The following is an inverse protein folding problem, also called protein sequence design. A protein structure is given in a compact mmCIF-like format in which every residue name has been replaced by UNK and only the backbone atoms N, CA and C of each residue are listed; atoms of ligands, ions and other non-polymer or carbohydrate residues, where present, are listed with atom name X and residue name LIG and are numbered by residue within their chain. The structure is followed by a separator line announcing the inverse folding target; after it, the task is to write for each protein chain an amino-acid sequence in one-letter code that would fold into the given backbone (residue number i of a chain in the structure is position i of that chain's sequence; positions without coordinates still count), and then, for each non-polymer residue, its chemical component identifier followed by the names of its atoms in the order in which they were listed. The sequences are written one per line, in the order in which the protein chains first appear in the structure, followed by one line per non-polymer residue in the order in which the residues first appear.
data_IF_025579929835
#
_entry.id   IF_025579929835
#
_cell.length_a   1.000
_cell.length_b   1.000
_cell.length_c   1.000
_cell.angle_alpha   90.00
_cell.angle_beta   90.00
_cell.angle_gamma   90.00
#
_symmetry.space_group_name_H-M   'P 1'
#
loop_
_entity.id
_entity.type
_entity.pdbx_description
1 polymer ?
#
# COMPACT_ATOMS: atom_id res chain seq x y z
N UNK A 1 24.65 13.23 10.49
CA UNK A 1 24.43 11.54 10.79
C UNK A 1 23.07 11.32 9.92
N UNK A 2 23.28 10.80 9.17
CA UNK A 2 21.98 10.06 8.44
C UNK A 2 21.69 8.61 9.21
N UNK A 3 21.34 9.26 10.68
CA UNK A 3 20.68 8.14 11.43
C UNK A 3 19.78 7.86 10.42
N UNK A 4 19.93 6.50 9.97
CA UNK A 4 18.44 5.45 9.70
C UNK A 4 17.46 5.95 9.80
N UNK A 5 16.96 6.68 9.35
CA UNK A 5 14.80 6.30 9.82
C UNK A 5 14.51 5.15 9.02
N UNK A 6 15.32 4.38 9.75
CA UNK A 6 14.48 3.05 9.58
C UNK A 6 12.71 2.94 10.11
N UNK A 7 11.71 2.77 8.95
CA UNK A 7 10.43 2.80 9.01
C UNK A 7 9.86 1.75 10.04
N UNK A 8 11.27 0.67 10.53
CA UNK A 8 11.09 -0.25 12.47
C UNK A 8 11.18 0.61 13.13
N UNK A 9 9.88 1.03 13.80
CA UNK A 9 9.83 1.85 15.42
C UNK A 9 11.13 1.20 15.65
N UNK A 10 12.10 1.57 16.74
CA UNK A 10 12.96 0.74 17.15
C UNK A 10 12.38 -0.39 18.05
N UNK A 11 13.29 -1.24 18.29
CA UNK A 11 12.67 -2.31 19.13
C UNK A 11 12.39 -2.36 20.37
N UNK A 12 13.30 -1.52 20.91
CA UNK A 12 13.21 -0.61 22.38
C UNK A 12 11.68 0.19 22.64
N UNK A 13 11.25 0.51 21.60
CA UNK A 13 9.81 1.41 21.30
C UNK A 13 8.92 1.03 21.66
N UNK A 14 9.01 -0.35 20.80
CA UNK A 14 7.13 -1.34 20.80
C UNK A 14 7.52 -1.89 22.35
N UNK A 15 6.92 -1.54 23.19
CA UNK A 15 6.20 -2.30 24.68
C UNK A 15 5.70 -3.88 24.72
N UNK A 16 5.23 -4.47 23.56
CA UNK A 16 4.85 -5.70 23.10
C UNK A 16 5.80 -6.51 22.63
N UNK A 17 6.97 -5.89 22.00
CA UNK A 17 7.92 -6.68 21.08
C UNK A 17 8.87 -7.10 22.14
N UNK A 18 9.44 -8.61 22.53
CA UNK A 18 10.53 -9.18 23.37
C UNK A 18 11.66 -7.98 22.72
N UNK A 19 12.90 -8.17 23.43
CA UNK A 19 14.27 -7.90 23.28
C UNK A 19 14.51 -9.13 21.86
N UNK A 20 14.72 -8.90 20.74
CA UNK A 20 15.41 -9.89 20.02
C UNK A 20 16.85 -10.10 20.29
N UNK A 21 17.29 -11.43 20.84
CA UNK A 21 18.51 -11.27 20.92
C UNK A 21 19.18 -12.22 19.21
N UNK A 22 20.40 -11.83 19.00
CA UNK A 22 20.78 -12.27 17.60
C UNK A 22 20.72 -13.30 16.97
N UNK A 23 19.75 -14.57 17.76
CA UNK A 23 19.67 -15.45 17.21
C UNK A 23 18.01 -16.09 16.80
N UNK A 24 17.26 -14.49 17.41
CA UNK A 24 15.76 -14.87 17.21
C UNK A 24 15.07 -13.50 15.59
N UNK A 25 15.92 -12.91 14.97
CA UNK A 25 15.82 -12.07 14.00
C UNK A 25 14.21 -12.01 13.45
N UNK A 26 13.35 -13.40 13.53
CA UNK A 26 12.55 -13.42 12.16
C UNK A 26 11.23 -13.04 12.68
N UNK A 27 11.05 -13.32 13.76
CA UNK A 27 9.79 -14.08 14.37
C UNK A 27 8.58 -12.78 14.39
N UNK A 28 9.23 -11.45 14.79
CA UNK A 28 8.46 -9.91 15.48
C UNK A 28 8.07 -9.40 14.61
N UNK A 29 8.76 -9.30 13.31
CA UNK A 29 8.66 -8.28 12.40
C UNK A 29 7.00 -8.00 11.83
N UNK A 30 6.37 -9.12 11.95
CA UNK A 30 5.01 -9.11 11.28
C UNK A 30 4.05 -8.14 12.30
N UNK A 31 4.37 -7.86 13.56
CA UNK A 31 3.75 -7.18 14.58
C UNK A 31 4.34 -5.45 14.39
N UNK A 32 5.54 -5.39 13.72
CA UNK A 32 5.66 -3.78 12.96
C UNK A 32 5.06 -3.28 11.96
N UNK A 33 4.80 -2.23 12.23
CA UNK A 33 4.34 -1.44 10.95
C UNK A 33 5.53 -1.05 9.91
N UNK A 34 4.53 -1.84 8.67
CA UNK A 34 5.68 -1.29 7.56
C UNK A 34 5.07 -0.69 6.29
N UNK A 35 5.50 0.70 6.11
CA UNK A 35 4.96 1.29 5.11
C UNK A 35 4.31 0.60 3.88
N UNK A 36 5.61 -0.23 3.41
CA UNK A 36 5.59 -1.13 2.22
C UNK A 36 6.13 -2.06 2.03
N UNK A 37 5.57 -3.25 2.47
CA UNK A 37 5.58 -4.65 3.20
C UNK A 37 6.10 -5.25 1.82
N UNK A 38 7.45 -6.23 1.90
CA UNK A 38 8.26 -6.76 1.39
C UNK A 38 8.48 -8.48 1.83
N UNK A 39 8.05 -9.47 1.02
CA UNK A 39 8.55 -11.09 1.79
C UNK A 39 10.05 -11.18 0.94
N UNK A 40 10.24 -11.87 2.63
CA UNK A 40 11.61 -11.98 3.10
C UNK A 40 12.21 -11.57 3.80
N UNK A 41 11.91 -10.98 4.29
CA UNK A 41 12.22 -9.84 5.57
C UNK A 41 12.20 -10.16 7.11
N UNK A 42 11.26 -11.43 7.20
CA UNK A 42 10.27 -12.20 8.46
C UNK A 42 9.06 -11.76 8.68
N UNK A 43 8.97 -11.00 7.48
CA UNK A 43 7.26 -10.30 7.73
C UNK A 43 6.68 -11.58 7.02
N UNK A 44 5.50 -12.00 7.43
CA UNK A 44 4.82 -13.09 7.12
C UNK A 44 3.39 -12.47 6.80
N UNK A 45 2.67 -10.94 6.61
CA UNK A 45 1.89 -10.48 6.64
C UNK A 45 1.49 -10.57 5.07
N UNK A 46 0.41 -10.03 4.37
CA UNK A 46 0.19 -9.73 2.82
C UNK A 46 1.43 -8.94 1.66
N UNK A 47 2.15 -9.27 1.08
CA UNK A 47 3.32 -8.40 1.21
C UNK A 47 2.29 -7.30 0.20
N UNK A 48 3.04 -5.96 -0.39
CA UNK A 48 2.71 -4.87 -0.93
C UNK A 48 3.28 -4.92 -2.14
N UNK A 49 4.12 -5.91 -2.53
CA UNK A 49 5.15 -5.52 -3.68
C UNK A 49 5.26 -7.35 -4.18
N UNK A 50 5.08 -8.24 -4.57
CA UNK A 50 5.51 -9.91 -5.08
C UNK A 50 6.25 -9.46 -6.56
N UNK A 51 7.59 -9.36 -6.53
CA UNK A 51 8.43 -9.90 -7.31
C UNK A 51 9.17 -11.02 -7.83
N UNK A 52 9.89 -11.23 -9.16
CA UNK A 52 10.27 -13.21 -8.99
C UNK A 52 10.95 -12.54 -9.98
N UNK A 53 12.10 -12.93 -9.41
CA UNK A 53 13.11 -12.95 -11.05
C UNK A 53 13.44 -14.26 -11.62
N UNK A 54 14.27 -14.61 -12.65
CA UNK A 54 14.83 -15.31 -13.37
C UNK A 54 14.80 -17.16 -12.86
N UNK A 55 14.81 -17.08 -11.18
CA UNK A 55 15.64 -18.23 -10.52
C UNK A 55 14.57 -18.33 -9.94
N UNK A 56 13.42 -17.31 -9.55
CA UNK A 56 12.47 -17.30 -8.86
C UNK A 56 12.31 -17.57 -7.63
N UNK A 57 13.44 -16.31 -7.21
CA UNK A 57 13.08 -15.65 -5.97
C UNK A 57 12.87 -14.72 -5.89
N UNK A 58 11.74 -14.28 -5.18
CA UNK A 58 11.19 -13.12 -4.68
C UNK A 58 11.42 -12.23 -3.38
N UNK A 59 12.42 -12.75 -2.86
CA UNK A 59 13.03 -11.80 -1.50
C UNK A 59 13.44 -10.67 -1.63
N UNK A 60 12.91 -9.34 -1.05
CA UNK A 60 13.54 -8.20 -1.62
C UNK A 60 13.58 -7.16 -0.03
N UNK A 61 14.29 -6.83 0.06
CA UNK A 61 15.17 -5.61 1.24
C UNK A 61 14.91 -3.98 0.59
N UNK A 62 13.96 -3.39 0.84
CA UNK A 62 13.66 -2.47 0.57
C UNK A 62 14.00 -0.91 2.04
N UNK A 63 14.79 -0.27 1.13
CA UNK A 63 15.37 0.60 1.94
C UNK A 63 15.48 2.08 1.81
N UNK A 64 15.12 2.77 2.37
CA UNK A 64 14.68 4.08 2.12
C UNK A 64 15.86 4.66 1.61
N UNK A 65 16.16 5.77 0.88
CA UNK A 65 16.93 6.44 0.00
C UNK A 65 16.92 8.05 0.05
N UNK A 66 15.28 8.58 -0.15
CA UNK A 66 15.56 10.08 -0.18
C UNK A 66 13.73 10.15 -0.82
N UNK A 67 13.53 11.30 0.07
CA UNK A 67 12.03 11.99 -0.34
C UNK A 67 12.18 12.97 -1.28
N UNK A 68 11.05 13.23 -1.63
CA UNK A 68 11.09 14.88 -2.70
C UNK A 68 9.02 15.97 -2.84
N UNK A 69 9.57 16.88 -2.16
CA UNK A 69 8.23 17.70 -1.91
C UNK A 69 7.71 17.89 -3.12
N UNK A 70 6.73 18.30 -3.62
CA UNK A 70 6.13 18.94 -4.89
C UNK A 70 5.01 19.58 -4.94
N UNK A 71 4.47 20.62 -5.40
CA UNK A 71 3.37 21.10 -5.29
C UNK A 71 2.79 20.41 -6.29
N UNK A 72 1.47 20.23 -6.16
CA UNK A 72 0.69 19.93 -7.02
C UNK A 72 0.86 18.20 -7.14
N UNK A 73 -0.14 17.83 -7.92
CA UNK A 73 -0.12 16.35 -8.11
C UNK A 73 0.98 15.97 -9.77
N UNK A 74 1.59 15.20 -9.49
CA UNK A 74 2.71 14.83 -11.01
C UNK A 74 1.74 13.62 -11.53
N UNK A 75 2.13 14.14 -12.76
CA UNK A 75 1.14 13.73 -13.85
C UNK A 75 1.75 12.05 -14.06
N UNK A 76 1.52 10.97 -13.18
CA UNK A 76 2.63 9.76 -13.73
C UNK A 76 1.15 8.71 -14.53
N UNK A 77 2.28 9.19 -16.19
CA UNK A 77 2.34 8.71 -17.43
C UNK A 77 2.56 7.05 -17.25
N UNK A 78 2.02 6.00 -17.69
CA UNK A 78 2.40 5.04 -18.59
C UNK A 78 2.17 4.50 -19.65
N UNK A 79 3.26 4.79 -20.65
CA UNK A 79 3.16 4.56 -22.06
C UNK A 79 3.43 2.82 -22.15
N UNK A 80 2.23 2.29 -22.86
CA UNK A 80 2.24 0.80 -23.38
C UNK A 80 3.15 0.96 -24.56
N UNK A 81 3.21 -0.78 -24.91
CA UNK A 81 3.97 -1.04 -26.00
C UNK A 81 3.54 -0.41 -27.10
N UNK A 82 1.71 -0.35 -27.65
CA UNK A 82 1.13 0.21 -28.63
C UNK A 82 1.12 1.36 -28.72
N UNK A 83 2.27 2.17 -28.01
CA UNK A 83 2.14 3.95 -27.86
C UNK A 83 1.06 3.73 -27.27
N UNK A 84 -0.18 3.63 -26.85
CA UNK A 84 -0.82 4.51 -25.60
C UNK A 84 -0.58 4.93 -24.49
N UNK A 85 -1.36 5.63 -23.72
CA UNK A 85 -0.88 6.79 -22.79
C UNK A 85 -1.49 6.27 -21.64
N UNK A 86 -1.64 6.00 -20.79
CA UNK A 86 -2.84 5.49 -19.70
C UNK A 86 -2.22 7.26 -19.22
N UNK A 87 -3.67 7.57 -18.38
CA UNK A 87 -3.13 8.63 -17.64
C UNK A 87 -3.47 8.42 -15.84
N UNK A 88 -3.24 9.24 -15.05
CA UNK A 88 -4.17 8.83 -13.80
C UNK A 88 -5.49 9.53 -13.61
N UNK A 89 -5.85 8.93 -12.66
CA UNK A 89 -7.76 9.10 -12.37
C UNK A 89 -7.60 10.18 -11.75
N UNK A 90 -7.11 11.22 -10.92
CA UNK A 90 -6.78 12.17 -10.55
C UNK A 90 -5.61 13.68 -10.99
N UNK A 91 -6.13 14.37 -11.09
CA UNK A 91 -5.07 15.57 -11.23
C UNK A 91 -5.13 16.93 -10.09
N UNK A 92 -4.04 17.63 -10.07
CA UNK A 92 -4.14 18.68 -9.20
C UNK A 92 -3.09 19.39 -9.73
N UNK A 93 -3.61 20.87 -9.20
CA UNK A 93 -2.26 21.52 -9.95
C UNK A 93 -1.75 22.33 -8.31
N UNK A 94 -1.15 23.22 -8.35
CA UNK A 94 0.23 23.75 -6.96
C UNK A 94 -0.97 24.12 -5.97
N UNK A 95 -1.83 24.67 -6.36
CA UNK A 95 -3.19 25.11 -5.29
C UNK A 95 -3.87 24.29 -4.59
N UNK A 96 -4.16 23.18 -5.29
CA UNK A 96 -5.07 22.08 -4.90
C UNK A 96 -4.60 20.61 -4.27
N UNK A 97 -3.32 20.72 -4.22
CA UNK A 97 -2.37 19.60 -3.37
C UNK A 97 -1.09 19.54 -3.06
N UNK A 98 -0.82 18.89 -2.43
CA UNK A 98 0.95 19.03 -2.36
C UNK A 98 1.41 16.85 -2.03
N UNK A 99 2.56 16.72 -3.00
CA UNK A 99 2.67 15.24 -3.23
C UNK A 99 3.85 15.27 -2.41
N UNK A 100 4.05 14.11 -1.75
CA UNK A 100 5.99 13.39 -1.15
C UNK A 100 6.03 12.28 -2.31
N UNK A 101 7.23 12.17 -2.37
CA UNK A 101 7.49 10.78 -3.13
C UNK A 101 9.14 10.59 -2.65
N UNK A 102 8.38 9.26 -1.77
CA UNK A 102 9.64 8.28 -1.33
C UNK A 102 10.16 7.40 -1.69
N UNK A 103 11.00 7.51 -2.38
CA UNK A 103 12.16 6.44 -2.73
C UNK A 103 12.82 5.63 -2.07
N UNK A 104 12.52 4.13 -1.72
CA UNK A 104 12.78 2.64 -1.43
C UNK A 104 13.81 2.48 -2.83
N UNK A 105 14.92 2.03 -2.03
CA UNK A 105 16.02 0.82 -2.99
C UNK A 105 16.01 -0.83 -2.57
N UNK A 106 15.98 -1.70 -3.36
CA UNK A 106 16.22 -2.67 -3.23
C UNK A 106 18.14 -3.05 -3.66
N UNK A 107 19.12 -2.76 -2.92
CA UNK A 107 20.61 -2.61 -3.31
C UNK A 107 20.88 -4.04 -4.46
N UNK A 108 20.85 -5.19 -3.63
CA UNK A 108 20.92 -6.47 -4.39
C UNK A 108 20.44 -6.69 -5.85
N UNK A 109 19.32 -6.72 -5.88
CA UNK A 109 18.23 -6.17 -7.51
C UNK A 109 18.67 -5.15 -8.20
N UNK A 110 18.91 -3.84 -7.24
CA UNK A 110 19.07 -2.47 -8.34
C UNK A 110 17.18 -2.15 -8.28
N UNK A 111 16.78 -2.48 -7.77
CA UNK A 111 15.13 -2.22 -7.83
C UNK A 111 14.84 -0.94 -6.98
N UNK A 112 14.44 0.33 -7.52
CA UNK A 112 13.93 1.79 -7.39
C UNK A 112 11.97 0.83 -6.86
N UNK A 113 12.07 1.64 -5.71
CA UNK A 113 10.51 1.56 -5.51
C UNK A 113 10.32 3.44 -4.89
N UNK A 114 9.36 4.10 -5.76
CA UNK A 114 8.76 5.38 -5.37
C UNK A 114 7.52 5.29 -5.31
N UNK A 115 7.14 5.66 -3.78
CA UNK A 115 5.96 5.73 -3.36
C UNK A 115 5.56 7.08 -3.34
N UNK A 116 4.32 7.35 -4.10
CA UNK A 116 3.75 9.04 -4.11
C UNK A 116 2.36 9.00 -3.15
N UNK A 117 2.60 9.81 -2.08
CA UNK A 117 1.14 10.09 -1.31
C UNK A 117 0.67 12.07 -1.90
N UNK A 118 -0.43 12.14 -2.56
CA UNK A 118 -0.95 13.33 -2.72
C UNK A 118 -1.51 13.65 -2.26
N UNK A 119 -1.67 15.13 -0.69
CA UNK A 119 -2.68 15.38 -0.16
C UNK A 119 -3.45 16.61 -0.73
N UNK A 120 -4.81 16.26 -0.84
CA UNK A 120 -5.21 17.18 -1.47
C UNK A 120 -5.72 18.63 0.01
N UNK A 121 -5.32 19.70 -0.49
CA UNK A 121 -5.66 20.71 0.77
C UNK A 121 -6.77 21.16 1.23
N UNK A 122 -8.21 21.14 0.30
CA UNK A 122 -9.53 21.45 0.55
C UNK A 122 -10.09 20.33 0.59
N UNK A 123 -9.55 18.67 0.83
CA UNK A 123 -10.46 17.87 0.89
C UNK A 123 -9.78 17.02 1.55
N UNK A 124 -10.58 15.80 2.58
CA UNK A 124 -9.99 15.21 3.19
C UNK A 124 -9.61 13.96 2.63
N UNK A 125 -8.93 13.91 1.27
CA UNK A 125 -8.34 12.97 0.42
C UNK A 125 -6.83 12.60 -0.22
N UNK A 126 -6.41 11.88 0.43
CA UNK A 126 -4.98 11.15 0.01
C UNK A 126 -4.88 10.25 -0.73
N UNK A 127 -4.37 10.96 -2.04
CA UNK A 127 -4.39 9.69 -3.02
C UNK A 127 -2.54 9.00 -3.53
N UNK A 128 -2.50 7.53 -3.59
CA UNK A 128 -1.50 6.92 -3.00
C UNK A 128 -1.15 5.95 -4.64
N UNK A 129 -0.05 5.99 -4.99
CA UNK A 129 0.77 5.12 -6.48
C UNK A 129 1.55 4.96 -5.99
N UNK A 130 2.15 4.36 -6.70
CA UNK A 130 3.98 3.21 -7.08
C UNK A 130 4.10 3.62 -7.91
N UNK A 131 5.42 3.30 -8.02
CA UNK A 131 6.46 3.29 -9.08
C UNK A 131 7.21 2.74 -8.94
N UNK A 132 7.75 1.46 -9.92
CA UNK A 132 8.72 0.71 -10.29
C UNK A 132 9.85 1.15 -11.40
N UNK A 133 11.07 1.14 -10.59
CA UNK A 133 11.99 1.57 -12.17
C UNK A 133 13.19 0.24 -11.39
N UNK A 134 13.08 -0.89 -12.75
CA UNK A 134 14.27 -1.17 -12.20
C UNK A 134 15.41 -0.65 -13.02
N UNK A 135 16.72 -0.54 -12.53
CA UNK A 135 18.13 -0.45 -12.39
C UNK A 135 18.98 -1.70 -12.55
N UNK A 136 18.91 -2.46 -12.39
CA UNK A 136 19.78 -3.91 -12.39
C UNK A 136 18.97 -4.22 -13.55
N UNK A 137 20.03 -5.51 -14.13
CA UNK A 137 20.68 -6.18 -15.26
C UNK A 137 19.68 -7.07 -15.48
N UNK A 138 18.91 -7.66 -14.50
CA UNK A 138 18.08 -8.82 -14.63
C UNK A 138 16.71 -8.62 -14.65
N UNK A 139 15.75 -9.29 -15.31
CA UNK A 139 14.22 -8.62 -15.53
C UNK A 139 13.56 -9.63 -14.53
N UNK A 140 12.15 -8.86 -13.92
CA UNK A 140 11.53 -9.16 -13.32
C UNK A 140 9.89 -9.52 -13.64
N UNK A 141 9.61 -10.48 -13.05
CA UNK A 141 8.12 -11.01 -13.62
C UNK A 141 7.22 -10.09 -12.25
N UNK A 142 6.48 -9.17 -12.73
CA UNK A 142 5.66 -8.50 -11.43
C UNK A 142 4.28 -8.93 -11.30
N UNK A 143 4.16 -10.01 -10.06
CA UNK A 143 2.93 -10.65 -9.96
C UNK A 143 1.91 -9.93 -8.83
N UNK A 144 2.48 -8.76 -8.41
CA UNK A 144 1.68 -7.79 -7.29
C UNK A 144 2.55 -6.46 -7.17
N UNK A 145 1.18 -5.58 -7.13
CA UNK A 145 2.00 -4.35 -6.49
C UNK A 145 0.27 -3.35 -6.12
N UNK A 146 0.79 -3.34 -4.89
CA UNK A 146 -0.69 -2.50 -4.41
C UNK A 146 -0.08 -0.92 -4.07
N UNK A 147 -0.61 -0.18 -4.53
CA UNK A 147 -0.99 1.35 -4.41
C UNK A 147 -1.11 1.66 -2.96
N UNK A 148 -1.61 1.01 -1.60
CA UNK A 148 -1.26 1.34 -0.65
C UNK A 148 -1.02 0.54 0.15
N UNK A 149 -0.67 0.65 1.13
CA UNK A 149 -0.67 -0.58 2.92
C UNK A 149 -1.21 0.56 4.12
N UNK A 150 -2.07 0.31 4.53
CA UNK A 150 -2.34 1.10 6.07
C UNK A 150 -2.44 -0.07 6.66
N UNK A 151 -1.72 0.49 7.84
CA UNK A 151 -1.62 -0.19 9.37
C UNK A 151 -2.94 0.91 10.46
N UNK A 152 -3.59 0.16 11.10
CA UNK A 152 -4.49 0.35 11.98
C UNK A 152 -3.94 0.22 13.06
N UNK A 153 -4.27 0.74 14.54
CA UNK A 153 -3.95 0.69 16.23
C UNK A 153 -4.66 -0.28 16.42
N UNK A 154 -6.42 -0.19 15.64
CA UNK A 154 -7.28 -1.05 16.90
C UNK A 154 -8.01 -2.08 15.40
N UNK A 155 -8.98 -3.04 16.01
CA UNK A 155 -9.53 -3.69 14.88
C UNK A 155 -10.57 -3.62 15.37
N UNK A 156 -11.72 -2.63 16.26
CA UNK A 156 -12.51 -2.17 16.66
C UNK A 156 -13.50 -1.32 15.37
N UNK A 157 -13.66 -2.28 14.37
CA UNK A 157 -14.10 -1.35 12.62
C UNK A 157 -14.85 -2.78 12.44
N UNK A 158 -16.01 -2.10 11.76
CA UNK A 158 -16.45 -2.62 10.80
C UNK A 158 -16.02 -2.46 9.33
N UNK A 159 -16.16 -3.13 8.03
CA UNK A 159 -15.39 -3.83 6.97
C UNK A 159 -17.11 -3.24 6.32
N UNK A 160 -17.60 -2.01 5.64
CA UNK A 160 -18.73 -1.55 4.58
C UNK A 160 -17.94 -1.93 3.22
N UNK A 161 -18.96 -3.19 2.75
CA UNK A 161 -18.39 -3.42 1.62
C UNK A 161 -19.64 -2.92 0.15
N UNK A 162 -19.07 -3.13 -1.04
CA UNK A 162 -20.54 -2.96 -2.19
C UNK A 162 -20.57 -3.85 -2.84
N UNK A 163 -21.63 -4.79 -2.63
CA UNK A 163 -21.70 -6.40 -3.91
C UNK A 163 -22.98 -5.73 -4.22
N UNK A 164 -23.40 -6.97 -5.40
CA UNK A 164 -24.27 -7.19 -5.99
C UNK A 164 -24.93 -8.17 -6.78
N UNK A 165 -25.51 -7.79 -8.05
CA UNK A 165 -25.50 -8.73 -9.14
C UNK A 165 -26.01 -7.79 -10.41
N UNK A 166 -26.21 -7.70 -11.82
CA UNK A 166 -27.00 -6.92 -12.65
C UNK A 166 -28.41 -6.91 -12.21
N UNK A 167 -29.11 -5.42 -12.22
CA UNK A 167 -30.00 -5.09 -11.41
C UNK A 167 -30.30 -5.28 -10.48
N UNK A 168 -29.04 -5.11 -9.35
CA UNK A 168 -28.63 -5.10 -7.84
C UNK A 168 -27.79 -4.82 -7.46
N UNK A 169 -27.08 -3.91 -7.88
CA UNK A 169 -25.84 -3.26 -7.62
C UNK A 169 -25.66 -2.63 -6.34
N UNK A 170 -24.63 -2.61 -5.97
CA UNK A 170 -24.24 -1.78 -4.45
C UNK A 170 -24.93 -2.20 -3.38
N UNK A 171 -25.50 -3.62 -3.19
CA UNK A 171 -25.88 -3.65 -2.10
C UNK A 171 -25.09 -3.39 -1.04
N UNK A 172 -25.18 -2.73 0.46
CA UNK A 172 -24.02 -2.39 1.24
C UNK A 172 -24.07 -3.48 1.94
N UNK A 173 -23.02 -4.53 2.66
CA UNK A 173 -22.89 -5.03 3.47
C UNK A 173 -21.70 -4.37 4.54
N UNK A 174 -22.27 -4.66 5.46
CA UNK A 174 -21.28 -4.49 6.85
C UNK A 174 -21.18 -5.32 7.66
N UNK A 175 -19.65 -5.91 7.66
CA UNK A 175 -19.57 -7.26 8.65
C UNK A 175 -18.19 -6.90 9.54
N UNK A 176 -18.17 -7.23 10.18
CA UNK A 176 -17.08 -7.18 11.57
C UNK A 176 -15.77 -7.34 11.17
N UNK A 177 -14.56 -6.79 11.36
CA UNK A 177 -13.30 -6.96 11.10
C UNK A 177 -13.23 -8.77 12.18
N UNK A 178 -12.73 -9.60 11.24
CA UNK A 178 -12.17 -10.73 12.21
C UNK A 178 -10.89 -11.29 11.62
N UNK A 179 -10.10 -12.17 12.20
CA UNK A 179 -9.00 -12.95 12.52
C UNK A 179 -9.35 -13.74 10.24
N UNK A 180 -8.07 -13.70 10.11
CA UNK A 180 -8.17 -13.62 8.59
C UNK A 180 -8.09 -12.88 7.43
N UNK A 181 -8.06 -12.82 6.45
CA UNK A 181 -8.01 -12.17 5.19
C UNK A 181 -9.94 -12.09 4.75
N UNK A 182 -9.78 -10.65 4.63
CA UNK A 182 -11.40 -10.27 4.03
C UNK A 182 -10.73 -8.98 3.01
N UNK A 183 -11.88 -9.14 1.86
CA UNK A 183 -11.31 -7.91 0.78
C UNK A 183 -12.26 -8.25 -0.25
N UNK A 184 -12.39 -7.24 -1.13
CA UNK A 184 -13.24 -7.42 -2.42
C UNK A 184 -12.28 -7.90 -3.42
N UNK A 185 -12.21 -7.83 -4.41
CA UNK A 185 -11.63 -8.33 -5.97
C UNK A 185 -12.59 -8.72 -6.59
N UNK A 186 -11.45 -8.55 -8.44
CA UNK A 186 -12.66 -9.06 -9.36
C UNK A 186 -11.52 -9.10 -10.48
N UNK A 187 -11.76 -10.86 -10.82
CA UNK A 187 -10.94 -11.42 -11.78
C UNK A 187 -11.40 -10.95 -13.33
N UNK A 188 -12.10 -10.03 -13.64
CA UNK A 188 -12.99 -9.42 -14.76
C UNK A 188 -11.66 -8.55 -15.73
N UNK A 189 -10.99 -7.50 -14.98
CA UNK A 189 -9.68 -6.75 -15.43
C UNK A 189 -10.94 -5.44 -15.30
N UNK A 190 -12.02 -5.52 -14.93
CA UNK A 190 -12.95 -3.86 -14.48
C UNK A 190 -13.68 -3.83 -13.14
N UNK A 191 -13.55 -2.77 -12.84
CA UNK A 191 -14.65 -2.75 -12.27
C UNK A 191 -15.94 -3.48 -11.96
N UNK A 192 -16.61 -4.16 -10.97
CA UNK A 192 -17.82 -5.02 -11.56
C UNK A 192 -18.98 -5.00 -10.33
N UNK A 193 -20.43 -5.00 -10.86
CA UNK A 193 -21.45 -5.34 -9.97
C UNK A 193 -21.44 -5.85 -9.05
N UNK A 194 -20.39 -7.03 -9.24
CA UNK A 194 -20.75 -8.35 -7.96
C UNK A 194 -19.54 -7.44 -7.01
N UNK A 195 -18.58 -6.76 -7.28
CA UNK A 195 -17.62 -6.28 -5.90
C UNK A 195 -17.46 -4.66 -6.48
N UNK A 196 -17.84 -3.83 -5.84
CA UNK A 196 -17.16 -2.09 -6.48
C UNK A 196 -16.09 -2.18 -5.32
N UNK A 197 -14.84 -1.74 -6.35
CA UNK A 197 -13.83 -1.23 -5.73
C UNK A 197 -13.95 -0.05 -4.79
N UNK A 198 -14.90 -0.21 -3.84
CA UNK A 198 -15.14 0.46 -2.45
C UNK A 198 -14.75 -0.13 -0.97
N UNK A 199 -14.25 -0.01 0.17
CA UNK A 199 -14.42 -0.32 1.11
C UNK A 199 -14.39 0.88 2.19
N UNK A 200 -15.00 1.08 3.10
CA UNK A 200 -15.17 1.51 4.29
C UNK A 200 -14.72 0.83 5.58
N UNK A 201 -13.85 1.71 6.48
CA UNK A 201 -13.67 1.26 7.57
C UNK A 201 -14.53 2.25 8.57
N UNK A 202 -15.67 1.40 9.26
CA UNK A 202 -16.28 2.35 10.49
C UNK A 202 -16.12 2.17 11.76
N UNK A 203 -16.19 2.64 12.58
CA UNK A 203 -16.26 2.62 13.85
C UNK A 203 -17.79 1.45 13.88
N UNK A 204 -18.36 0.41 15.08
CA UNK A 204 -18.81 -0.14 16.02
C UNK A 204 -20.17 0.63 15.91
N UNK A 205 -20.58 1.72 16.60
CA UNK A 205 -21.16 2.42 16.88
C UNK A 205 -21.65 3.87 15.66
N UNK A 206 -20.96 3.63 14.42
CA UNK A 206 -21.29 4.40 13.52
C UNK A 206 -22.65 4.18 12.44
N UNK A 207 -23.64 5.52 12.92
CA UNK A 207 -25.09 4.96 11.91
C UNK A 207 -25.24 6.79 11.34
N UNK A 208 -26.05 7.03 11.25
CA UNK A 208 -26.55 7.92 10.56
C UNK A 208 -26.66 9.27 11.35
N UNK A 209 -26.52 9.50 12.66
CA UNK A 209 -26.86 10.57 13.01
C UNK A 209 -25.35 10.55 13.86
N UNK A 210 -24.04 9.31 14.24
CA UNK A 210 -23.32 9.71 14.84
C UNK A 210 -22.12 8.53 14.40
N UNK A 211 -20.75 9.33 14.48
CA UNK A 211 -19.36 8.75 14.16
C UNK A 211 -18.65 9.05 12.83
N UNK A 212 -18.24 8.74 12.71
CA UNK A 212 -17.26 9.20 11.49
C UNK A 212 -16.30 7.71 10.92
N UNK A 213 -16.37 7.69 9.44
CA UNK A 213 -16.39 6.79 8.75
C UNK A 213 -14.66 6.40 8.19
#
# INVERSE_FOLDING_TARGET
DDEDLSYLLRLDENPFTPKVNERDMGTFMDTTPFEYPVHGTGDYREPAIMLMDNKGMSALDLRYVSYEITKGKPILQQKLEDNTVRLPATFADENEAETIAITLEDKRTGLNVILYYTVFADLDVVTRSVKLINKGSEAFDVRRVLSACVDFDSDQYDLITLNGSWARERVMERCRLHHGKQGIDSVKGESSHQNNPFAALVSHSADEDMGEA
#
